data_IF_254756004428
#
_entry.id   IF_254756004428
#
_cell.length_a   1.000
_cell.length_b   1.000
_cell.length_c   1.000
_cell.angle_alpha   90.00
_cell.angle_beta   90.00
_cell.angle_gamma   90.00
#
_symmetry.space_group_name_H-M   'P 1'
#
loop_
_entity.id
_entity.type
_entity.pdbx_description
1 polymer ?
#
# COMPACT_ATOMS: atom_id res chain seq x y z
N UNK A 1 -2.41 14.32 14.31
CA UNK A 1 -3.16 13.22 14.11
C UNK A 1 -4.37 12.87 14.72
N UNK A 2 -5.68 12.09 14.80
CA UNK A 2 -7.06 12.23 15.30
C UNK A 2 -7.20 11.17 15.20
N UNK A 3 -8.17 10.17 15.71
CA UNK A 3 -8.25 8.76 15.69
C UNK A 3 -9.46 8.78 14.95
N UNK A 4 -9.80 9.38 14.02
CA UNK A 4 -10.96 9.41 13.13
C UNK A 4 -10.24 9.40 11.55
N UNK A 5 -8.75 9.38 11.70
CA UNK A 5 -7.74 9.51 10.62
C UNK A 5 -7.58 8.20 9.77
N UNK A 6 -8.20 8.64 8.48
CA UNK A 6 -8.48 7.00 8.03
C UNK A 6 -6.77 6.84 8.13
N UNK A 7 -6.38 4.83 7.77
CA UNK A 7 -5.43 4.19 7.61
C UNK A 7 -4.29 5.31 6.08
N UNK A 8 -3.44 5.60 6.47
CA UNK A 8 -2.31 5.95 5.67
C UNK A 8 -1.25 5.20 4.93
N UNK A 9 -0.97 5.35 3.46
CA UNK A 9 0.52 4.49 3.15
C UNK A 9 1.23 5.65 2.73
N UNK A 10 2.32 5.92 3.22
CA UNK A 10 3.40 7.29 2.83
C UNK A 10 4.34 6.87 2.35
N UNK A 11 5.15 7.08 1.07
CA UNK A 11 6.14 7.15 0.27
C UNK A 11 7.10 8.68 0.37
N UNK A 12 8.90 8.17 0.77
CA UNK A 12 9.17 9.22 0.76
C UNK A 12 10.26 9.11 0.35
N UNK A 13 11.15 9.67 -0.71
CA UNK A 13 12.65 9.41 -1.06
C UNK A 13 13.49 10.37 -0.06
N UNK A 14 14.57 9.52 0.38
CA UNK A 14 15.82 10.01 0.98
C UNK A 14 16.42 11.40 0.79
N UNK A 15 16.37 11.66 -0.43
CA UNK A 15 16.81 12.51 -1.42
C UNK A 15 16.00 13.51 -1.67
N UNK A 16 14.86 13.83 -1.23
CA UNK A 16 14.22 14.88 -1.30
C UNK A 16 14.65 16.11 -0.92
N UNK A 17 14.97 16.87 -1.62
CA UNK A 17 15.78 18.09 -1.53
C UNK A 17 14.49 19.33 -1.02
N UNK A 18 13.24 19.28 -2.04
CA UNK A 18 12.30 20.01 -1.70
C UNK A 18 11.49 20.19 -0.04
N UNK A 19 11.40 18.93 -0.43
CA UNK A 19 9.97 18.50 1.17
C UNK A 19 11.29 17.71 2.16
N UNK A 20 11.11 18.10 3.84
CA UNK A 20 11.99 17.03 4.35
C UNK A 20 11.59 16.03 4.97
N UNK A 21 12.32 14.58 4.86
CA UNK A 21 11.94 13.45 5.16
C UNK A 21 11.10 13.52 6.30
N UNK A 22 12.20 14.58 7.55
CA UNK A 22 11.36 14.68 8.80
C UNK A 22 9.72 15.41 8.60
N UNK A 23 8.97 15.78 8.23
CA UNK A 23 8.18 15.78 7.88
C UNK A 23 7.04 14.60 8.00
N UNK A 24 7.69 13.73 6.58
CA UNK A 24 6.58 12.35 6.77
C UNK A 24 7.22 11.26 7.94
N UNK A 25 8.10 11.48 8.73
CA UNK A 25 8.51 10.75 10.12
C UNK A 25 7.69 11.50 11.08
N UNK A 26 7.56 12.65 11.29
CA UNK A 26 6.61 13.38 12.45
C UNK A 26 5.13 13.02 11.75
N UNK A 27 4.63 12.85 10.43
CA UNK A 27 3.59 12.26 10.30
C UNK A 27 2.95 10.68 11.19
N UNK A 28 3.73 10.06 10.41
CA UNK A 28 4.33 8.66 11.25
C UNK A 28 4.07 8.38 12.48
N UNK A 29 5.05 8.83 12.88
CA UNK A 29 5.32 8.81 14.43
C UNK A 29 3.88 9.27 15.18
N UNK A 30 3.33 10.68 14.27
CA UNK A 30 1.80 10.45 14.84
C UNK A 30 0.87 9.88 14.94
N UNK A 31 0.83 8.98 14.00
CA UNK A 31 -0.19 8.02 13.59
C UNK A 31 -0.19 6.86 14.25
N UNK A 32 1.07 6.50 14.54
CA UNK A 32 1.61 5.15 15.57
C UNK A 32 1.05 5.67 17.08
N UNK A 33 1.47 6.72 17.60
CA UNK A 33 1.07 7.42 18.99
C UNK A 33 -0.02 7.37 19.12
N UNK A 34 -1.17 7.70 18.00
CA UNK A 34 -2.52 7.56 17.95
C UNK A 34 -3.32 6.53 17.92
N UNK A 35 -2.62 5.03 17.16
CA UNK A 35 -3.13 4.03 17.02
C UNK A 35 -3.88 3.63 15.54
N UNK A 36 -3.84 5.03 14.75
CA UNK A 36 -4.17 4.98 13.33
C UNK A 36 -3.30 4.38 12.59
N UNK A 37 -3.47 3.32 11.94
CA UNK A 37 -2.64 2.10 10.85
C UNK A 37 -1.88 2.77 9.98
N UNK A 38 -0.75 3.44 9.94
CA UNK A 38 -0.41 3.96 9.31
C UNK A 38 1.13 2.92 8.60
N UNK A 39 1.39 3.19 7.49
CA UNK A 39 2.83 2.86 6.94
C UNK A 39 3.79 3.42 6.03
N UNK A 40 4.93 3.54 6.54
CA UNK A 40 5.85 4.41 5.85
C UNK A 40 7.05 3.71 5.08
N UNK A 41 6.99 3.81 4.20
CA UNK A 41 8.26 3.49 3.31
C UNK A 41 9.30 4.39 2.39
N UNK A 42 10.52 4.39 3.19
CA UNK A 42 11.47 5.21 2.75
C UNK A 42 12.27 4.55 1.55
N UNK A 43 12.03 5.10 0.15
CA UNK A 43 13.36 4.73 -1.14
C UNK A 43 14.56 5.65 -0.73
N UNK A 44 15.49 4.74 -0.50
CA UNK A 44 16.82 5.03 -0.87
C UNK A 44 17.18 6.85 -1.82
N UNK A 45 16.54 6.95 -3.09
CA UNK A 45 16.70 7.39 -4.05
C UNK A 45 15.52 7.52 -5.08
N UNK A 46 15.06 9.12 -5.05
CA UNK A 46 14.40 9.37 -6.18
C UNK A 46 14.09 11.11 -6.12
N UNK A 47 13.94 11.76 -5.55
CA UNK A 47 13.79 13.16 -5.37
C UNK A 47 12.50 13.64 -5.43
N UNK A 48 12.58 15.00 -5.54
CA UNK A 48 11.16 15.39 -6.24
C UNK A 48 11.00 15.80 -7.29
N UNK A 49 9.69 15.44 -8.25
CA UNK A 49 8.79 14.06 -8.02
C UNK A 49 9.48 13.00 -8.25
N UNK A 50 9.71 12.01 -7.38
CA UNK A 50 9.72 10.67 -8.02
C UNK A 50 8.88 9.86 -8.75
N UNK A 51 7.96 10.39 -8.80
CA UNK A 51 6.92 9.90 -9.94
C UNK A 51 7.24 9.85 -11.37
N UNK A 52 8.01 10.73 -12.00
CA UNK A 52 8.53 11.40 -13.16
C UNK A 52 10.04 10.11 -13.65
N UNK A 53 10.23 9.20 -12.41
CA UNK A 53 11.40 8.46 -12.50
C UNK A 53 11.44 6.81 -12.24
N UNK A 54 11.05 6.28 -13.82
CA UNK A 54 10.90 4.89 -13.24
C UNK A 54 11.64 4.03 -12.23
N UNK A 55 12.56 4.08 -12.18
CA UNK A 55 13.55 3.59 -11.27
C UNK A 55 13.10 3.55 -9.51
N UNK A 56 12.36 4.60 -9.13
CA UNK A 56 12.07 5.03 -8.16
C UNK A 56 10.33 4.59 -8.34
N UNK A 57 9.97 4.88 -9.59
CA UNK A 57 8.12 5.12 -9.49
C UNK A 57 7.57 3.88 -9.40
N UNK A 58 8.22 2.95 -9.90
CA UNK A 58 7.79 1.38 -10.48
C UNK A 58 7.91 0.69 -9.11
N UNK A 59 8.71 0.62 -8.18
CA UNK A 59 8.67 -0.12 -7.04
C UNK A 59 7.89 0.45 -5.98
N UNK A 60 7.66 1.91 -5.96
CA UNK A 60 6.64 3.11 -5.05
C UNK A 60 5.08 2.77 -5.44
N UNK A 61 4.89 2.23 -6.94
CA UNK A 61 3.46 2.12 -6.80
C UNK A 61 2.98 0.57 -6.62
N UNK A 62 4.38 -0.58 -7.11
CA UNK A 62 3.94 -1.79 -6.13
C UNK A 62 4.04 -1.84 -4.50
N UNK A 63 4.46 -0.97 -4.05
CA UNK A 63 4.61 -0.78 -2.50
C UNK A 63 2.85 -0.67 -1.99
N UNK A 64 2.40 0.60 -2.86
CA UNK A 64 1.08 0.88 -2.60
C UNK A 64 -0.08 0.19 -3.53
N UNK A 65 0.23 -0.77 -4.10
CA UNK A 65 -0.81 -1.81 -4.39
C UNK A 65 -0.98 -2.32 -3.71
N UNK A 66 -0.17 -3.00 -3.31
CA UNK A 66 0.62 -4.22 -1.86
C UNK A 66 -0.19 -3.84 -0.80
N UNK A 67 -0.56 -2.45 -0.66
CA UNK A 67 -0.45 -1.96 0.57
C UNK A 67 -1.97 -2.20 0.67
N UNK A 68 -2.58 -1.47 -0.23
CA UNK A 68 -4.12 -1.46 -0.38
C UNK A 68 -4.57 -2.61 -0.63
N UNK A 69 -4.39 -3.88 -1.28
CA UNK A 69 -4.33 -4.94 -0.91
C UNK A 69 -4.25 -5.46 0.31
N UNK A 70 -3.63 -5.19 0.67
CA UNK A 70 -3.94 -6.11 2.60
C UNK A 70 -4.39 -5.14 3.50
N UNK A 71 -4.93 -3.84 3.37
CA UNK A 71 -5.88 -3.25 3.86
C UNK A 71 -7.11 -3.27 3.62
N UNK A 72 -7.37 -3.71 2.48
CA UNK A 72 -8.87 -3.71 2.34
C UNK A 72 -9.19 -5.14 2.66
N UNK A 73 -8.60 -6.16 2.63
CA UNK A 73 -8.60 -7.85 2.89
C UNK A 73 -8.16 -7.82 4.58
N UNK A 74 -7.95 -6.96 5.60
CA UNK A 74 -8.07 -7.10 6.41
C UNK A 74 -9.07 -6.37 7.26
N UNK A 75 -10.40 -7.10 8.42
CA UNK A 75 -11.15 -6.41 8.67
C UNK A 75 -10.74 -5.75 9.43
N UNK A 76 -10.62 -4.26 10.35
CA UNK A 76 -10.44 -4.16 11.70
C UNK A 76 -11.47 -4.89 12.37
N UNK A 77 -10.30 -5.64 13.56
CA UNK A 77 -10.87 -6.61 14.75
C UNK A 77 -11.54 -5.73 15.66
N UNK A 78 -12.42 -4.77 15.19
CA UNK A 78 -13.41 -4.10 15.97
C UNK A 78 -14.72 -3.64 15.91
N UNK A 79 -15.79 -4.19 15.60
CA UNK A 79 -17.24 -4.36 15.69
C UNK A 79 -17.68 -5.79 14.50
N UNK A 80 -18.27 -6.37 15.53
CA UNK A 80 -19.09 -7.24 15.25
C UNK A 80 -20.07 -7.03 14.34
N UNK A 81 -19.58 -6.70 12.81
CA UNK A 81 -21.16 -6.30 11.46
C UNK A 81 -20.40 -7.04 10.94
N UNK A 82 -21.09 -8.13 10.79
CA UNK A 82 -21.57 -9.24 9.34
C UNK A 82 -20.65 -9.00 8.21
N UNK A 83 -19.53 -9.68 7.91
CA UNK A 83 -18.82 -10.50 6.80
C UNK A 83 -19.88 -9.74 5.82
N UNK A 84 -20.73 -9.69 5.27
CA UNK A 84 -21.32 -9.68 3.94
C UNK A 84 -20.40 -9.99 2.49
N UNK A 85 -20.08 -11.24 2.63
CA UNK A 85 -19.39 -11.80 1.58
C UNK A 85 -19.57 -11.05 0.00
N UNK A 86 -18.84 -10.71 -0.88
CA UNK A 86 -19.29 -9.91 -2.12
C UNK A 86 -19.11 -10.76 -2.85
N UNK A 87 -19.72 -11.64 -3.90
CA UNK A 87 -19.29 -12.96 -4.63
C UNK A 87 -18.73 -11.80 -5.72
N UNK A 88 -18.62 -10.66 -6.38
CA UNK A 88 -18.08 -10.33 -7.29
C UNK A 88 -16.51 -9.83 -6.95
N UNK A 89 -15.79 -9.95 -5.83
CA UNK A 89 -14.20 -9.70 -5.89
C UNK A 89 -13.63 -11.27 -5.75
N UNK A 90 -14.60 -12.02 -6.04
CA UNK A 90 -14.06 -14.00 -5.60
C UNK A 90 -13.48 -14.37 -7.32
N UNK A 91 -13.80 -13.27 -8.34
CA UNK A 91 -14.32 -13.91 -9.46
C UNK A 91 -12.70 -13.14 -10.28
N UNK A 92 -11.99 -12.00 -9.37
CA UNK A 92 -10.47 -11.66 -10.45
C UNK A 92 -9.45 -11.88 -9.60
N UNK A 93 -9.34 -13.18 -8.96
CA UNK A 93 -8.57 -13.44 -8.32
C UNK A 93 -8.31 -15.08 -8.88
N UNK A 94 -7.92 -15.50 -9.65
CA UNK A 94 -7.95 -17.24 -10.15
C UNK A 94 -6.55 -16.75 -11.37
N UNK A 95 -5.57 -17.71 -10.72
CA UNK A 95 -4.53 -17.43 -11.54
C UNK A 95 -4.68 -18.38 -13.07
N UNK A 96 -5.12 -17.27 -13.84
CA UNK A 96 -4.53 -18.09 -15.15
C UNK A 96 -3.85 -18.90 -15.40
N UNK A 97 -3.20 -20.20 -15.10
CA UNK A 97 -2.76 -21.07 -15.40
C UNK A 97 -2.76 -21.51 -16.59
N UNK A 98 -1.37 -20.89 -17.26
CA UNK A 98 -0.99 -21.11 -18.95
C UNK A 98 -0.93 -22.29 -18.76
N UNK A 99 -1.54 -23.81 -18.69
CA UNK A 99 -1.54 -24.80 -19.63
C UNK A 99 -1.02 -24.73 -20.93
N UNK A 100 0.77 -25.11 -20.61
CA UNK A 100 1.06 -25.48 -22.56
C UNK A 100 0.76 -26.79 -22.68
N UNK A 101 -0.13 -27.09 -24.01
CA UNK A 101 0.21 -28.24 -24.53
C UNK A 101 0.72 -29.32 -24.81
N UNK A 102 0.48 -30.35 -24.91
CA UNK A 102 1.34 -31.27 -25.31
C UNK A 102 0.78 -32.93 -25.42
N UNK A 103 -0.27 -33.23 -25.65
CA UNK A 103 -0.14 -35.10 -25.22
C UNK A 103 -1.40 -35.03 -26.05
N UNK A 104 -1.79 -35.67 -27.65
CA UNK A 104 -2.60 -36.79 -28.24
C UNK A 104 -1.97 -37.13 -29.86
N UNK A 105 -1.08 -37.39 -30.21
CA UNK A 105 -1.11 -39.66 -30.13
C UNK A 105 -1.41 -39.77 -31.75
#
# INVERSE_FOLDING_TARGET
>A
VHHSTPPSFLIHARDDKVVNLGSSRLYFDACEAHGVRSTFVELYSGGHPFVTKPKAWVPAKSAALAWLCAIVLTPVSGTRGELRHNPELSRTCEPRLAGAGGGAG
#
